data_IF_774679315245
#
_entry.id   IF_774679315245
#
_cell.length_a   1.000
_cell.length_b   1.000
_cell.length_c   1.000
_cell.angle_alpha   90.00
_cell.angle_beta   90.00
_cell.angle_gamma   90.00
#
_symmetry.space_group_name_H-M   'P 1'
#
loop_
_entity.id
_entity.type
_entity.pdbx_description
1 polymer ?
#
# COMPACT_ATOMS: atom_id res chain seq x y z
N UNK A 1 -25.64 -7.55 13.38
CA UNK A 1 -25.23 -8.33 12.82
C UNK A 1 -23.60 -7.83 13.15
N UNK A 2 -22.35 -8.84 13.29
CA UNK A 2 -21.64 -8.48 13.75
C UNK A 2 -20.76 -7.92 12.03
N UNK A 3 -20.97 -7.33 11.69
CA UNK A 3 -20.45 -6.71 10.38
C UNK A 3 -19.17 -5.87 10.39
N UNK A 4 -18.32 -6.02 10.00
CA UNK A 4 -16.86 -4.41 9.77
C UNK A 4 -17.24 -4.67 8.23
N UNK A 5 -17.68 -3.12 8.14
CA UNK A 5 -17.06 -2.23 6.80
C UNK A 5 -15.87 -1.82 7.05
N UNK A 6 -15.16 -2.30 5.44
CA UNK A 6 -13.89 -1.54 5.36
C UNK A 6 -14.04 -0.91 3.78
N UNK A 7 -13.71 0.50 3.33
CA UNK A 7 -13.78 1.38 2.56
C UNK A 7 -12.58 1.99 1.93
N UNK A 8 -12.50 2.40 0.92
CA UNK A 8 -11.58 3.54 0.62
C UNK A 8 -12.28 4.71 0.49
N UNK A 9 -12.18 6.07 1.07
CA UNK A 9 -12.78 7.59 1.04
C UNK A 9 -11.40 8.55 1.01
N UNK A 10 -11.66 9.45 0.61
CA UNK A 10 -11.12 11.02 -0.12
C UNK A 10 -11.48 11.46 1.65
N UNK A 11 -10.48 12.20 2.47
CA UNK A 11 -10.89 12.98 3.44
C UNK A 11 -9.69 13.77 3.46
N UNK A 12 -10.63 14.88 4.92
CA UNK A 12 -9.75 16.31 4.73
C UNK A 12 -9.64 16.40 5.90
N UNK A 13 -8.62 16.95 6.15
CA UNK A 13 -8.10 17.14 7.73
C UNK A 13 -8.11 19.30 7.77
N UNK A 14 -8.63 19.97 8.42
CA UNK A 14 -8.77 21.15 8.65
C UNK A 14 -8.01 21.90 9.45
N UNK A 15 -6.59 22.85 9.31
CA UNK A 15 -5.89 23.61 10.14
C UNK A 15 -6.76 24.57 10.90
N UNK A 16 -6.35 24.15 11.95
CA UNK A 16 -6.94 25.60 13.24
C UNK A 16 -6.11 26.51 13.41
N UNK A 17 -6.25 27.55 13.51
CA UNK A 17 -5.41 28.95 13.12
C UNK A 17 -4.67 28.91 14.09
N UNK A 18 -2.67 28.75 13.74
CA UNK A 18 -1.57 28.77 14.29
C UNK A 18 -0.94 27.18 14.20
N UNK A 19 -1.80 26.46 13.83
CA UNK A 19 -1.16 25.02 14.14
C UNK A 19 -0.05 24.85 12.64
N UNK A 20 0.93 24.04 13.06
CA UNK A 20 1.99 23.91 12.42
C UNK A 20 1.85 23.08 11.14
N UNK A 21 1.50 23.98 9.86
CA UNK A 21 1.06 23.39 8.75
C UNK A 21 2.52 22.46 8.23
N UNK A 22 1.70 21.26 7.69
CA UNK A 22 2.74 20.27 6.60
C UNK A 22 3.02 21.15 5.00
N UNK A 23 4.13 20.42 4.88
CA UNK A 23 4.44 20.79 3.14
C UNK A 23 3.43 20.15 2.10
N UNK A 24 2.69 20.03 2.61
CA UNK A 24 1.54 19.08 2.04
C UNK A 24 0.20 20.11 2.11
N UNK A 25 0.07 21.10 2.99
CA UNK A 25 -1.40 21.40 3.25
C UNK A 25 -1.98 22.50 1.70
N UNK A 26 -2.88 22.69 1.66
CA UNK A 26 -3.63 23.01 0.76
C UNK A 26 -4.67 24.45 0.79
N UNK A 27 -4.97 25.41 0.66
CA UNK A 27 -5.99 26.13 0.84
C UNK A 27 -7.30 26.31 0.09
N UNK A 28 -8.44 26.51 0.35
CA UNK A 28 -9.38 26.82 0.26
C UNK A 28 -10.56 27.67 0.87
N UNK A 29 -11.09 28.67 0.20
CA UNK A 29 -11.71 29.68 0.91
C UNK A 29 -10.91 30.58 1.86
N UNK A 30 -9.55 30.85 1.96
CA UNK A 30 -8.97 30.90 3.26
C UNK A 30 -8.97 30.28 4.32
N UNK A 31 -9.11 29.04 3.98
CA UNK A 31 -8.74 28.29 5.18
C UNK A 31 -7.47 27.06 4.48
N UNK A 32 -6.79 26.61 5.48
CA UNK A 32 -5.88 25.59 4.76
C UNK A 32 -6.17 23.96 5.33
N UNK A 33 -6.29 23.38 4.58
CA UNK A 33 -6.76 21.93 4.99
C UNK A 33 -5.26 20.68 4.09
N UNK A 34 -5.40 19.46 5.25
CA UNK A 34 -4.61 18.12 4.77
C UNK A 34 -5.64 17.68 3.67
N UNK A 35 -5.14 16.40 2.75
CA UNK A 35 -6.10 15.56 2.31
C UNK A 35 -5.23 14.56 2.00
N UNK A 36 -6.12 13.30 1.77
CA UNK A 36 -5.54 12.31 2.28
C UNK A 36 -6.88 11.12 1.56
N UNK A 37 -5.65 10.07 0.86
CA UNK A 37 -6.32 8.80 0.59
C UNK A 37 -6.56 7.47 1.73
N UNK A 38 -7.65 7.54 2.11
CA UNK A 38 -8.14 6.74 3.34
C UNK A 38 -8.53 5.66 3.11
N UNK A 39 -8.45 4.63 3.77
CA UNK A 39 -9.45 3.36 4.23
C UNK A 39 -10.03 3.89 5.62
N UNK A 40 -10.94 3.31 5.83
CA UNK A 40 -11.96 3.43 7.08
C UNK A 40 -12.95 2.37 7.19
N UNK A 41 -12.67 1.57 8.14
CA UNK A 41 -13.30 0.86 9.00
C UNK A 41 -14.74 1.58 9.56
N UNK A 42 -15.83 0.64 9.67
CA UNK A 42 -16.59 0.99 10.51
C UNK A 42 -17.19 -0.28 11.19
N UNK A 43 -16.71 -0.42 12.25
CA UNK A 43 -17.14 -2.00 12.98
C UNK A 43 -18.85 -1.89 13.67
N UNK A 44 -19.21 -2.77 14.13
CA UNK A 44 -20.35 -3.73 13.75
C UNK A 44 -21.26 -2.53 15.18
N UNK A 45 -20.74 -1.52 16.01
CA UNK A 45 -21.29 -0.62 17.09
C UNK A 45 -21.04 0.83 16.73
N UNK A 46 -20.63 0.94 15.24
CA UNK A 46 -20.85 2.34 14.52
C UNK A 46 -19.86 2.97 14.61
N UNK A 47 -18.84 2.46 15.44
CA UNK A 47 -17.05 3.25 15.77
C UNK A 47 -16.24 3.45 14.35
N UNK A 48 -15.75 4.30 13.95
CA UNK A 48 -14.90 4.24 12.93
C UNK A 48 -13.44 4.15 13.02
N UNK A 49 -12.65 3.83 12.57
CA UNK A 49 -11.11 3.91 12.66
C UNK A 49 -10.79 4.28 11.42
N UNK A 50 -9.20 4.87 11.05
CA UNK A 50 -8.88 5.64 9.85
C UNK A 50 -7.87 4.63 9.73
N UNK A 51 -7.32 4.67 8.42
CA UNK A 51 -5.93 4.57 8.09
C UNK A 51 -5.63 5.33 6.62
N UNK A 52 -4.16 6.53 6.76
CA UNK A 52 -4.46 7.20 5.61
C UNK A 52 -3.41 6.57 4.93
N UNK A 53 -3.24 6.43 3.32
CA UNK A 53 -2.17 5.95 2.61
C UNK A 53 -0.72 6.44 3.05
N UNK A 54 -0.03 5.61 3.09
CA UNK A 54 1.66 6.02 3.50
C UNK A 54 2.52 6.32 2.24
N UNK A 55 2.67 5.13 1.19
CA UNK A 55 3.09 4.51 0.06
C UNK A 55 2.28 5.76 -0.83
N UNK A 56 2.50 6.88 -1.16
CA UNK A 56 1.84 7.29 -2.22
C UNK A 56 2.77 7.35 -3.50
N UNK A 57 1.46 7.12 -4.84
CA UNK A 57 2.05 6.93 -5.94
C UNK A 57 2.97 8.58 -6.27
N UNK A 58 4.54 8.17 -6.74
CA UNK A 58 4.94 9.25 -7.46
C UNK A 58 4.40 9.63 -8.33
N UNK A 59 4.78 11.54 -8.57
CA UNK A 59 4.26 11.87 -10.20
C UNK A 59 2.35 12.14 -9.88
N UNK A 60 1.86 11.09 -8.88
CA UNK A 60 0.62 11.09 -9.45
C UNK A 60 -0.21 11.43 -8.19
N UNK A 61 0.48 11.22 -6.94
CA UNK A 61 -0.08 11.40 -5.44
C UNK A 61 0.64 12.16 -4.62
N UNK A 62 2.13 12.17 -5.08
CA UNK A 62 2.59 12.83 -3.94
C UNK A 62 4.46 13.34 -5.26
N UNK A 63 4.34 14.66 -5.18
CA UNK A 63 5.75 15.33 -5.96
C UNK A 63 6.59 15.20 -5.48
N UNK A 64 7.96 15.12 -6.70
CA UNK A 64 9.15 15.04 -5.55
C UNK A 64 9.17 16.27 -5.24
N UNK A 65 10.11 16.39 -4.29
CA UNK A 65 10.37 17.35 -3.57
C UNK A 65 9.47 18.74 -3.48
N UNK A 66 8.47 18.52 -2.90
CA UNK A 66 7.12 19.16 -2.66
C UNK A 66 7.40 20.80 -2.48
N UNK A 67 8.50 21.19 -1.41
CA UNK A 67 8.80 22.20 -1.14
C UNK A 67 9.54 22.66 -2.41
N UNK A 68 10.91 22.35 -3.10
CA UNK A 68 11.12 22.89 -4.21
C UNK A 68 10.39 23.18 -5.82
N UNK A 69 9.48 22.07 -5.28
CA UNK A 69 8.88 22.41 -6.98
C UNK A 69 7.14 22.34 -6.47
N UNK A 70 7.08 23.46 -5.94
CA UNK A 70 5.66 23.60 -5.10
C UNK A 70 4.84 24.29 -6.81
N UNK A 71 6.10 25.37 -7.78
CA UNK A 71 5.53 26.09 -8.92
C UNK A 71 5.31 25.08 -10.03
N UNK A 72 5.07 23.80 -10.17
CA UNK A 72 4.95 23.07 -10.78
C UNK A 72 3.16 22.06 -10.52
N UNK A 73 2.56 22.33 -9.46
CA UNK A 73 1.62 21.99 -9.51
C UNK A 73 0.61 21.90 -10.06
N UNK A 74 0.71 22.87 -10.70
CA UNK A 74 -0.31 23.10 -12.50
C UNK A 74 -0.03 22.05 -12.97
N UNK A 75 0.92 21.29 -13.46
CA UNK A 75 1.37 20.81 -14.56
C UNK A 75 1.17 19.30 -13.96
N UNK A 76 0.56 18.93 -11.99
CA UNK A 76 0.13 17.57 -11.97
C UNK A 76 -0.48 16.50 -13.07
N UNK A 77 -0.27 15.76 -13.28
CA UNK A 77 -1.13 15.02 -14.28
C UNK A 77 -2.56 14.68 -13.16
N UNK A 78 -3.76 14.81 -13.59
CA UNK A 78 -4.58 14.68 -12.94
C UNK A 78 -5.17 13.13 -12.96
N UNK A 79 -4.32 12.11 -12.73
CA UNK A 79 -5.20 10.96 -13.04
C UNK A 79 -5.83 10.38 -11.48
N UNK A 80 -6.96 10.89 -11.38
CA UNK A 80 -8.30 10.94 -10.96
C UNK A 80 -8.71 11.55 -10.04
N UNK A 81 -8.72 12.78 -9.63
CA UNK A 81 -9.10 14.14 -8.94
C UNK A 81 -8.27 14.67 -8.19
N UNK A 82 -6.92 14.06 -8.07
CA UNK A 82 -6.04 14.33 -7.14
C UNK A 82 -4.66 15.33 -7.58
N UNK A 83 -4.96 17.03 -7.51
CA UNK A 83 -4.11 17.51 -7.70
C UNK A 83 -2.84 18.07 -6.36
N UNK A 84 -1.94 18.38 -6.42
CA UNK A 84 -1.08 18.34 -5.61
C UNK A 84 -0.63 16.98 -4.79
N UNK A 85 0.16 17.38 -3.72
CA UNK A 85 0.46 16.26 -2.91
C UNK A 85 -0.49 15.80 -1.49
N UNK A 86 -0.64 14.38 -1.51
CA UNK A 86 -1.59 14.00 -0.22
C UNK A 86 -0.67 13.76 0.96
N UNK A 87 -1.04 13.88 2.38
CA UNK A 87 -1.30 13.98 3.26
C UNK A 87 -0.70 12.26 3.79
N UNK A 88 -0.22 11.54 4.72
CA UNK A 88 0.42 10.30 4.57
C UNK A 88 0.43 9.65 6.16
N UNK A 89 -0.08 8.60 6.98
CA UNK A 89 0.36 8.16 7.93
C UNK A 89 2.00 7.64 8.00
N UNK A 90 2.60 7.83 8.86
CA UNK A 90 4.04 7.83 8.95
C UNK A 90 4.62 6.07 8.89
N UNK A 91 3.66 5.46 9.49
CA UNK A 91 3.86 4.17 9.98
C UNK A 91 2.02 3.27 9.62
N UNK A 92 2.32 1.96 8.94
CA UNK A 92 1.59 0.80 8.49
C UNK A 92 0.78 1.06 10.01
N UNK A 93 -0.62 0.91 10.15
CA UNK A 93 -1.79 0.75 10.94
C UNK A 93 -2.79 -0.08 10.68
N UNK A 94 -2.59 -1.49 11.64
CA UNK A 94 -3.95 -2.68 11.47
C UNK A 94 -5.06 -2.28 11.61
N UNK A 95 -6.12 -2.42 11.45
CA UNK A 95 -7.78 -1.74 11.84
C UNK A 95 -7.93 -3.44 13.00
N UNK A 96 -7.61 -2.77 14.36
CA UNK A 96 -8.20 -3.62 15.09
C UNK A 96 -9.71 -4.17 16.00
N UNK A 97 -9.80 -5.18 15.50
CA UNK A 97 -11.16 -5.70 14.68
C UNK A 97 -11.87 -6.68 16.16
N UNK A 98 -11.16 -6.23 17.60
CA UNK A 98 -11.49 -6.72 19.01
C UNK A 98 -11.56 -7.97 18.80
N UNK A 99 -12.93 -8.58 18.73
CA UNK A 99 -12.99 -10.36 18.23
C UNK A 99 -12.81 -11.10 17.07
N UNK A 100 -13.04 -10.39 16.22
CA UNK A 100 -12.37 -10.37 14.67
C UNK A 100 -11.46 -10.89 14.28
N UNK A 101 -10.67 -10.82 13.23
CA UNK A 101 -9.14 -10.88 13.15
C UNK A 101 -8.98 -9.26 12.97
N UNK A 102 -7.66 -9.43 13.04
CA UNK A 102 -6.78 -7.67 12.59
C UNK A 102 -7.09 -7.79 11.00
N UNK A 103 -6.98 -6.42 10.61
CA UNK A 103 -6.86 -6.21 8.97
C UNK A 103 -5.68 -5.56 8.93
N UNK A 104 -5.09 -5.69 7.52
CA UNK A 104 -4.23 -4.65 6.88
C UNK A 104 -4.83 -4.00 5.90
N UNK A 105 -4.90 -2.89 5.81
CA UNK A 105 -5.97 -1.90 5.10
C UNK A 105 -4.75 -1.35 3.61
N UNK A 106 -4.41 -2.23 3.20
CA UNK A 106 -3.39 -1.45 2.19
C UNK A 106 -4.07 -1.01 0.78
N UNK A 107 -3.69 0.33 0.50
CA UNK A 107 -4.80 0.94 -0.81
C UNK A 107 -3.41 1.20 -1.66
N UNK A 108 -4.00 0.46 -2.53
CA UNK A 108 -3.24 0.57 -3.76
C UNK A 108 -1.86 -0.05 -4.45
N UNK A 109 -1.31 1.00 -4.88
CA UNK A 109 0.62 0.74 -4.78
C UNK A 109 0.98 0.30 -3.52
N UNK A 110 1.11 0.41 -2.42
CA UNK A 110 1.38 0.12 -0.72
C UNK A 110 1.29 -1.81 -0.94
N UNK A 111 0.57 -2.27 -1.85
CA UNK A 111 1.10 -3.31 -1.61
C UNK A 111 1.96 -4.06 -2.40
N UNK A 112 2.47 -2.98 -3.37
CA UNK A 112 3.99 -4.06 -4.08
C UNK A 112 5.58 -3.34 -2.86
N UNK A 113 4.99 -2.71 -1.85
CA UNK A 113 6.50 -2.51 -1.08
C UNK A 113 6.40 -4.15 -0.28
N UNK A 114 7.36 -4.62 -0.47
CA UNK A 114 7.05 -6.50 0.66
C UNK A 114 7.51 -5.50 2.18
N UNK A 115 8.38 -5.03 2.38
CA UNK A 115 9.05 -3.98 4.10
C UNK A 115 7.96 -3.67 4.50
N UNK A 116 7.14 -2.87 3.91
CA UNK A 116 5.84 -1.54 4.10
C UNK A 116 4.48 -2.95 4.34
N UNK A 117 4.37 -3.65 3.73
CA UNK A 117 3.27 -4.73 4.23
C UNK A 117 3.85 -5.70 5.30
N UNK A 118 5.18 -6.50 5.04
CA UNK A 118 5.40 -6.80 6.59
C UNK A 118 5.14 -6.03 7.82
N UNK A 119 5.19 -4.93 7.42
CA UNK A 119 5.24 -3.88 8.92
C UNK A 119 3.78 -4.05 9.41
N UNK A 120 2.84 -4.08 8.23
CA UNK A 120 1.34 -4.69 9.38
C UNK A 120 1.47 -5.82 9.66
N UNK A 121 2.09 -6.98 9.33
CA UNK A 121 2.01 -8.32 10.03
C UNK A 121 2.49 -8.15 11.20
N UNK A 122 3.73 -7.38 10.84
CA UNK A 122 4.32 -7.29 12.42
C UNK A 122 3.49 -5.98 13.82
N UNK A 123 2.67 -6.06 12.99
CA UNK A 123 1.26 -5.03 14.07
C UNK A 123 0.14 -5.96 14.21
N UNK A 124 0.16 -7.11 13.96
CA UNK A 124 -0.40 -8.30 14.21
C UNK A 124 -1.29 -8.32 13.30
N UNK A 125 -1.83 -7.78 11.78
CA UNK A 125 -2.55 -8.05 10.93
C UNK A 125 -2.68 -9.44 10.65
N UNK A 126 -3.71 -9.70 10.71
CA UNK A 126 -3.70 -11.17 10.49
C UNK A 126 -4.51 -11.77 8.87
N UNK A 127 -4.73 -10.94 8.10
CA UNK A 127 -5.57 -10.36 6.53
C UNK A 127 -4.78 -9.38 6.11
N UNK A 128 -4.91 -9.33 5.17
CA UNK A 128 -4.12 -8.48 4.07
C UNK A 128 -5.55 -8.01 3.26
N UNK A 129 -5.92 -6.75 2.51
CA UNK A 129 -7.09 -6.23 2.04
C UNK A 129 -6.26 -5.10 1.19
N UNK A 130 -6.22 -5.57 -0.01
CA UNK A 130 -5.55 -4.93 -0.94
C UNK A 130 -7.16 -3.74 -1.79
N UNK A 131 -7.25 -2.63 -1.25
CA UNK A 131 -8.57 -1.73 -1.80
C UNK A 131 -7.82 -0.85 -3.48
N UNK A 132 -8.40 -1.16 -4.45
CA UNK A 132 -7.47 -0.27 -5.18
C UNK A 132 -8.42 0.06 -6.78
N UNK A 133 -8.13 0.60 -7.32
CA UNK A 133 -8.44 1.18 -8.90
C UNK A 133 -7.39 1.10 -9.58
N UNK A 134 -7.64 -0.02 -10.20
CA UNK A 134 -6.68 -0.15 -11.63
C UNK A 134 -7.02 0.19 -12.78
N UNK A 135 -8.06 0.93 -12.77
CA UNK A 135 -8.94 1.47 -14.08
C UNK A 135 -7.56 2.44 -14.91
N UNK A 136 -6.74 3.07 -14.59
CA UNK A 136 -5.49 3.59 -15.02
C UNK A 136 -5.27 2.98 -15.76
N UNK A 137 -5.11 1.50 -15.45
CA UNK A 137 -4.51 0.89 -16.72
C UNK A 137 -4.65 0.37 -17.83
N UNK A 138 -6.56 0.72 -18.16
CA UNK A 138 -7.21 0.13 -19.12
C UNK A 138 -7.07 -1.12 -19.06
N UNK A 139 -7.20 -1.68 -20.53
CA UNK A 139 -7.28 -3.44 -20.86
C UNK A 139 -5.58 -3.80 -21.02
N UNK A 140 -4.80 -3.42 -20.33
CA UNK A 140 -2.97 -3.49 -20.23
C UNK A 140 -2.51 -4.69 -19.25
N UNK A 141 -1.52 -4.89 -19.41
CA UNK A 141 -1.08 -5.81 -18.60
C UNK A 141 -1.38 -5.43 -16.94
N UNK A 142 -0.65 -4.14 -17.00
CA UNK A 142 -0.60 -3.18 -15.49
C UNK A 142 -1.57 -3.87 -14.12
N UNK A 143 -2.64 -3.99 -14.20
CA UNK A 143 -3.82 -4.41 -13.24
C UNK A 143 -3.47 -5.95 -12.95
N UNK A 144 -2.89 -6.88 -14.38
CA UNK A 144 -2.77 -8.31 -13.84
C UNK A 144 -1.66 -8.29 -13.20
N UNK A 145 -0.01 -7.44 -13.07
CA UNK A 145 1.12 -7.28 -12.65
C UNK A 145 1.09 -6.81 -11.03
N UNK A 146 -0.04 -6.00 -11.04
CA UNK A 146 -0.37 -5.03 -9.82
C UNK A 146 -0.66 -6.00 -9.39
N UNK A 147 -1.50 -7.22 -9.64
CA UNK A 147 -2.17 -8.48 -8.49
C UNK A 147 -1.33 -9.60 -8.21
N UNK A 148 -0.55 -9.77 -9.40
CA UNK A 148 0.67 -10.92 -8.91
C UNK A 148 1.62 -10.22 -7.77
N UNK A 149 1.72 -9.26 -7.77
CA UNK A 149 2.66 -8.73 -6.54
C UNK A 149 1.74 -8.77 -5.19
N UNK A 150 0.51 -8.82 -4.88
CA UNK A 150 -0.52 -9.10 -3.70
C UNK A 150 0.15 -10.92 -3.67
N UNK A 151 0.16 -11.99 -4.37
CA UNK A 151 0.23 -12.91 -4.37
C UNK A 151 1.39 -13.45 -3.78
N UNK A 152 2.74 -12.48 -3.92
CA UNK A 152 4.14 -11.93 -3.24
C UNK A 152 3.77 -11.79 -1.93
N UNK A 153 3.29 -10.85 -1.51
CA UNK A 153 2.81 -10.39 -0.20
C UNK A 153 1.92 -11.70 0.29
N UNK A 154 1.02 -12.24 0.03
CA UNK A 154 0.61 -13.77 0.37
C UNK A 154 1.37 -14.51 0.96
N UNK A 155 2.12 -14.98 0.36
CA UNK A 155 3.71 -15.96 0.18
C UNK A 155 4.27 -15.25 1.47
N UNK A 156 5.13 -14.07 1.26
CA UNK A 156 5.66 -13.48 2.02
C UNK A 156 5.61 -13.29 3.41
N UNK A 157 4.14 -13.27 3.90
CA UNK A 157 3.68 -12.75 5.11
C UNK A 157 2.63 -14.39 5.58
N UNK A 158 2.51 -15.11 4.72
CA UNK A 158 1.59 -16.23 5.37
C UNK A 158 0.43 -16.00 5.51
N UNK A 159 -0.29 -14.59 5.09
CA UNK A 159 -1.65 -14.15 4.92
C UNK A 159 -2.43 -14.43 4.09
N UNK A 160 -3.69 -14.99 3.62
CA UNK A 160 -4.43 -14.78 2.40
C UNK A 160 -4.76 -13.07 2.44
N UNK A 161 -4.94 -12.65 0.92
CA UNK A 161 -5.28 -11.77 0.69
C UNK A 161 -6.65 -11.64 -0.11
N UNK A 162 -7.00 -10.33 0.93
CA UNK A 162 -8.49 -9.85 -0.06
C UNK A 162 -8.12 -8.93 -0.54
N UNK A 163 -8.03 -8.86 -2.14
CA UNK A 163 -7.86 -7.62 -2.97
C UNK A 163 -9.81 -7.30 -3.81
N UNK A 164 -9.73 -6.49 -3.49
CA UNK A 164 -11.09 -5.29 -3.78
C UNK A 164 -10.69 -4.16 -4.78
N UNK A 165 -11.05 -4.57 -6.33
CA UNK A 165 -10.58 -3.36 -7.18
C UNK A 165 -11.79 -2.43 -7.68
N UNK A 166 -12.12 -1.67 -7.77
CA UNK A 166 -13.39 -0.75 -8.31
C UNK A 166 -13.18 -1.08 -9.70
N UNK A 167 -11.82 -0.96 -10.71
CA UNK A 167 -11.71 -1.50 -11.70
C UNK A 167 -10.98 -2.26 -11.65
N UNK A 168 -10.69 -3.65 -12.79
CA UNK A 168 -9.32 -4.74 -12.30
C UNK A 168 -9.93 -6.15 -11.95
N UNK A 169 -9.07 -7.14 -11.11
CA UNK A 169 -9.52 -8.64 -11.00
C UNK A 169 -9.43 -8.30 -9.71
N UNK A 170 -10.99 -8.31 -8.98
CA UNK A 170 -11.26 -8.56 -7.39
C UNK A 170 -11.21 -10.14 -7.41
N UNK A 171 -9.95 -10.32 -6.22
CA UNK A 171 -10.16 -12.33 -5.95
C UNK A 171 -9.61 -12.25 -4.25
N UNK A 172 -9.59 -13.93 -3.64
CA UNK A 172 -8.61 -14.12 -3.17
C UNK A 172 -7.81 -14.70 -3.54
N UNK A 173 -6.18 -14.42 -2.57
CA UNK A 173 -4.88 -15.15 -2.86
C UNK A 173 -5.17 -15.85 -1.22
N UNK A 174 -4.60 -17.39 -1.68
CA UNK A 174 -4.30 -18.10 -0.23
C UNK A 174 -3.06 -17.35 0.23
N UNK A 175 -2.45 -18.01 1.42
CA UNK A 175 -1.24 -17.71 2.24
C UNK A 175 -0.36 -18.64 1.03
N UNK A 176 -0.21 -19.37 0.46
CA UNK A 176 0.58 -20.21 -0.36
C UNK A 176 0.63 -19.11 -1.85
N UNK A 177 -0.01 -17.70 -2.13
CA UNK A 177 -0.25 -17.34 -3.14
C UNK A 177 -0.84 -17.57 -4.45
N UNK A 178 -1.68 -18.56 -3.88
CA UNK A 178 -2.62 -19.08 -5.20
C UNK A 178 -3.74 -18.09 -5.14
N UNK A 179 -4.08 -17.76 -6.43
CA UNK A 179 -5.40 -17.14 -6.58
C UNK A 179 -6.46 -17.94 -6.90
N UNK A 180 -7.61 -17.62 -6.21
CA UNK A 180 -8.57 -18.89 -5.75
C UNK A 180 -9.96 -18.33 -6.62
N UNK A 181 -10.80 -17.68 -5.69
CA UNK A 181 -12.01 -16.94 -6.16
C UNK A 181 -11.47 -15.90 -7.15
N UNK A 182 -11.62 -15.39 -8.63
CA UNK A 182 -11.62 -14.06 -8.82
C UNK A 182 -12.81 -13.57 -10.06
N UNK A 183 -12.50 -12.04 -10.18
CA UNK A 183 -13.62 -11.14 -10.87
C UNK A 183 -13.02 -11.47 -12.34
N UNK A 184 -13.69 -10.96 -13.19
CA UNK A 184 -13.06 -10.52 -14.59
C UNK A 184 -12.86 -9.47 -14.66
N UNK A 185 -12.27 -8.76 -15.47
CA UNK A 185 -11.96 -7.18 -15.70
C UNK A 185 -13.05 -6.41 -15.90
N UNK A 186 -13.26 -5.29 -15.37
CA UNK A 186 -14.32 -4.20 -15.65
C UNK A 186 -15.76 -5.46 -15.85
N UNK A 187 -16.52 -5.84 -14.80
CA UNK A 187 -17.35 -6.24 -14.66
C UNK A 187 -18.09 -5.79 -13.18
N UNK A 188 -19.48 -5.34 -13.06
CA UNK A 188 -19.67 -5.21 -11.72
C UNK A 188 -20.36 -6.64 -11.32
N UNK A 189 -19.44 -6.87 -10.23
CA UNK A 189 -20.11 -8.49 -9.24
C UNK A 189 -19.60 -7.95 -8.01
N UNK A 190 -20.10 -8.39 -7.21
CA UNK A 190 -20.01 -9.06 -6.23
C UNK A 190 -19.15 -10.56 -5.52
N UNK A 191 -18.22 -10.49 -4.74
CA UNK A 191 -17.52 -11.61 -4.54
C UNK A 191 -17.55 -11.98 -3.34
N UNK A 192 -18.46 -13.08 -2.64
CA UNK A 192 -18.28 -13.66 -1.45
C UNK A 192 -17.37 -14.72 -1.00
N UNK A 193 -16.28 -14.37 -0.48
CA UNK A 193 -15.48 -15.81 0.30
C UNK A 193 -15.12 -15.84 1.70
N UNK A 194 -14.77 -17.35 2.10
CA UNK A 194 -14.49 -17.22 3.29
C UNK A 194 -12.57 -17.44 3.28
N UNK A 195 -12.81 -16.57 4.19
CA UNK A 195 -10.67 -16.05 4.64
C UNK A 195 -10.13 -16.72 5.81
N UNK A 196 -9.41 -17.92 5.88
CA UNK A 196 -8.54 -18.22 6.95
C UNK A 196 -7.96 -17.26 7.41
N UNK A 197 -8.05 -16.15 8.81
CA UNK A 197 -6.34 -15.22 9.43
C UNK A 197 -5.55 -16.68 9.51
N UNK A 198 -4.61 -15.87 9.62
CA UNK A 198 -3.11 -16.75 10.51
C UNK A 198 -1.94 -15.74 11.35
N UNK A 199 -2.06 -15.27 12.28
CA UNK A 199 -1.13 -14.83 13.53
C UNK A 199 0.31 -14.72 13.24
N UNK A 200 1.17 -16.13 13.12
CA UNK A 200 2.16 -16.26 13.30
C UNK A 200 2.99 -15.14 12.01
N UNK A 201 4.41 -14.88 12.95
CA UNK A 201 5.12 -14.30 11.66
C UNK A 201 6.07 -15.06 11.11
N UNK A 202 6.33 -15.38 9.60
CA UNK A 202 7.35 -15.46 8.58
C UNK A 202 8.71 -14.94 9.13
N UNK A 203 9.70 -16.05 8.67
CA UNK A 203 10.85 -15.02 8.70
C UNK A 203 11.11 -13.92 8.16
N UNK A 204 10.21 -13.82 6.50
CA UNK A 204 10.54 -12.55 6.08
C UNK A 204 9.76 -11.54 6.54
N UNK A 205 8.52 -11.80 7.48
CA UNK A 205 7.85 -10.57 7.93
C UNK A 205 8.82 -10.10 9.21
N UNK A 206 9.51 -11.20 9.84
CA UNK A 206 10.39 -10.78 11.04
C UNK A 206 11.52 -9.92 10.65
N UNK A 207 12.56 -10.04 9.48
CA UNK A 207 13.68 -10.07 8.96
C UNK A 207 13.31 -9.21 7.93
N UNK A 208 12.65 -9.04 7.32
CA UNK A 208 12.68 -8.29 5.45
C UNK A 208 13.18 -9.68 4.88
N UNK A 209 14.11 -8.67 4.11
CA UNK A 209 15.20 -9.12 2.66
C UNK A 209 16.19 -9.39 3.07
N UNK A 210 16.32 -9.90 4.40
CA UNK A 210 17.73 -10.29 4.65
C UNK A 210 18.47 -11.18 4.05
N UNK A 211 18.54 -11.77 2.79
CA UNK A 211 19.00 -12.90 1.53
C UNK A 211 19.33 -11.71 0.51
N UNK A 212 18.59 -10.70 -0.19
CA UNK A 212 19.04 -9.81 -0.71
C UNK A 212 19.77 -8.75 -0.30
N UNK A 213 19.51 -8.26 1.05
CA UNK A 213 20.60 -7.68 1.75
C UNK A 213 22.14 -8.39 1.81
N UNK A 214 22.33 -9.28 2.31
CA UNK A 214 23.15 -10.24 2.43
C UNK A 214 24.08 -10.12 0.81
N UNK A 215 23.07 -10.75 0.27
CA UNK A 215 23.69 -11.51 -1.28
C UNK A 215 24.07 -10.05 -1.88
N UNK A 216 24.12 -8.99 -1.76
CA UNK A 216 23.88 -7.60 -2.31
C UNK A 216 25.28 -7.16 -1.71
N UNK A 217 25.08 -7.53 -0.13
CA UNK A 217 26.74 -6.66 0.37
C UNK A 217 27.96 -8.18 0.07
N UNK A 218 27.86 -9.58 -0.08
CA UNK A 218 28.46 -9.98 -0.51
C UNK A 218 29.47 -9.69 -2.05
N UNK A 219 27.92 -9.42 -2.96
CA UNK A 219 28.27 -9.36 -4.52
C UNK A 219 29.29 -7.42 -4.51
N UNK A 220 28.60 -7.37 -3.98
CA UNK A 220 29.91 -5.92 -3.75
C UNK A 220 31.50 -6.01 -3.54
N UNK A 221 31.55 -7.10 -2.57
CA UNK A 221 33.00 -7.66 -2.56
C UNK A 221 33.15 -8.27 -3.39
N UNK A 222 32.53 -8.99 -3.91
CA UNK A 222 33.10 -9.86 -5.13
C UNK A 222 33.50 -9.25 -6.49
N UNK A 223 32.52 -8.03 -6.61
CA UNK A 223 32.76 -7.13 -8.23
C UNK A 223 34.00 -6.53 -7.63
N UNK A 224 34.52 -6.09 -6.50
CA UNK A 224 35.77 -4.89 -5.98
C UNK A 224 37.18 -6.23 -5.98
N UNK A 225 36.67 -7.55 -5.60
CA UNK A 225 37.74 -8.50 -6.01
C UNK A 225 37.89 -8.71 -7.15
N UNK A 226 37.60 -8.93 -8.49
CA UNK A 226 37.12 -8.52 -9.62
C UNK A 226 38.02 -7.09 -10.50
N UNK A 227 37.32 -6.59 -9.83
CA UNK A 227 38.53 -5.45 -10.35
C UNK A 227 39.74 -5.49 -9.78
N UNK A 228 39.94 -5.59 -8.52
CA UNK A 228 40.90 -5.38 -8.17
C UNK A 228 42.39 -6.63 -8.77
N UNK A 229 41.78 -7.76 -8.97
CA UNK A 229 42.64 -8.94 -9.67
C UNK A 229 42.87 -8.53 -11.25
N UNK A 230 41.42 -7.92 -12.04
CA UNK A 230 42.20 -6.82 -13.18
C UNK A 230 42.78 -6.21 -13.60
N UNK A 231 43.51 -4.91 -11.91
CA UNK A 231 43.94 -4.18 -12.36
C UNK A 231 45.39 -4.72 -11.83
N UNK A 232 45.88 -5.59 -10.80
CA UNK A 232 46.82 -6.05 -10.54
C UNK A 232 47.50 -6.92 -11.77
N UNK A 233 46.46 -7.39 -12.33
CA UNK A 233 47.23 -8.47 -13.52
C UNK A 233 47.80 -7.80 -14.43
N UNK A 234 47.33 -6.21 -15.00
CA UNK A 234 48.14 -5.10 -15.63
C UNK A 234 49.72 -4.73 -15.29
N UNK A 235 50.08 -5.03 -14.22
CA UNK A 235 51.84 -4.57 -14.06
C UNK A 235 52.50 -6.21 -13.75
#
# INVERSE_FOLDING_TARGET
PQIHLITGISTHNWYEPGEKMQATARESGGQFYESYNTAMEVDSAGNLDFYHKSKLVPGAERMPYPKLFQFLNGLALDLGGITGSLGVDPEPKAFKAGNQPDIAPLICYESVFPGFVAGFTRKGAEILVVITNDGWWRNTDGYKQHMYYACLRAIENRREVLRSANTGISCRIDKLGRIQEHTEWWKPVVLSVKVTPFNNLTFFARHGDYIGSFGSFIGIFFLLGMFVKTRIKKV
#
